data_IF_060851595360
#
_entry.id   IF_060851595360
#
_cell.length_a   1.000
_cell.length_b   1.000
_cell.length_c   1.000
_cell.angle_alpha   90.00
_cell.angle_beta   90.00
_cell.angle_gamma   90.00
#
_symmetry.space_group_name_H-M   'P 1'
#
loop_
_entity.id
_entity.type
_entity.pdbx_description
1 polymer ?
#
# COMPACT_ATOMS: atom_id res chain seq x y z
N UNK A 1 -10.71 -1.69 -21.69
CA UNK A 1 -10.22 -0.91 -20.73
C UNK A 1 -8.78 -0.38 -20.09
N UNK A 2 -8.12 0.49 -19.21
CA UNK A 2 -6.94 0.78 -18.74
C UNK A 2 -7.08 -0.90 -17.89
N UNK A 3 -6.18 -1.07 -17.71
CA UNK A 3 -5.63 -2.16 -16.56
C UNK A 3 -5.51 -2.10 -15.19
N UNK A 4 -6.01 -2.38 -14.49
CA UNK A 4 -5.89 -2.03 -12.66
C UNK A 4 -4.39 -1.66 -12.88
N UNK A 5 -3.95 -0.67 -12.20
CA UNK A 5 -2.64 -0.31 -11.75
C UNK A 5 -2.90 0.53 -10.15
N UNK A 6 -1.46 0.42 -9.33
CA UNK A 6 -1.43 1.22 -8.23
C UNK A 6 0.75 1.90 -8.72
N UNK A 7 0.33 3.04 -8.21
CA UNK A 7 1.45 3.80 -8.33
C UNK A 7 1.96 4.49 -6.94
N UNK A 8 2.83 4.06 -5.98
CA UNK A 8 3.21 4.40 -5.20
C UNK A 8 4.44 5.82 -5.10
N UNK A 9 4.11 6.90 -4.70
CA UNK A 9 5.39 7.79 -4.57
C UNK A 9 5.37 8.15 -3.45
N UNK A 10 6.88 8.37 -3.31
CA UNK A 10 7.34 8.86 -1.87
C UNK A 10 7.09 10.88 -2.06
N UNK A 11 6.17 10.78 -0.81
CA UNK A 11 6.74 12.54 -1.24
C UNK A 11 7.39 13.40 -0.28
N UNK A 12 7.41 12.85 1.00
CA UNK A 12 8.73 12.90 1.83
C UNK A 12 8.85 12.49 2.74
N UNK A 13 9.94 12.31 3.20
CA UNK A 13 10.76 11.70 4.33
C UNK A 13 11.11 12.52 5.69
N UNK A 14 11.17 12.07 7.34
CA UNK A 14 11.22 12.50 8.16
C UNK A 14 12.65 11.45 8.89
N UNK A 15 12.91 11.70 10.30
CA UNK A 15 13.71 10.46 10.01
C UNK A 15 13.11 9.02 10.82
N UNK A 16 11.48 9.47 11.28
CA UNK A 16 10.84 7.73 11.45
C UNK A 16 9.74 8.20 10.43
N UNK A 17 9.56 8.64 9.84
CA UNK A 17 8.03 8.99 9.33
C UNK A 17 8.52 9.22 8.12
N UNK A 18 7.32 8.87 7.35
CA UNK A 18 7.11 9.31 5.47
C UNK A 18 5.87 9.32 5.44
N UNK A 19 5.61 10.34 4.03
CA UNK A 19 4.44 10.84 3.12
C UNK A 19 4.43 10.02 2.41
N UNK A 20 3.98 8.94 2.19
CA UNK A 20 3.34 8.28 0.59
C UNK A 20 1.88 8.87 -0.33
N UNK A 21 1.82 9.17 -1.55
CA UNK A 21 1.11 8.97 -2.61
C UNK A 21 0.58 7.66 -2.76
N UNK A 22 -0.33 7.08 -2.73
CA UNK A 22 -0.69 5.84 -3.38
C UNK A 22 -1.77 6.83 -4.72
N UNK A 23 -1.80 6.06 -5.83
CA UNK A 23 -2.70 6.30 -6.72
C UNK A 23 -2.81 4.93 -7.63
N UNK A 24 -4.20 4.61 -6.87
CA UNK A 24 -5.30 3.89 -7.50
C UNK A 24 -5.81 4.00 -8.82
N UNK A 25 -5.78 3.06 -9.90
CA UNK A 25 -6.60 2.52 -10.36
C UNK A 25 -7.17 1.76 -11.13
N UNK A 26 -8.60 1.21 -10.56
CA UNK A 26 -9.32 0.31 -10.77
C UNK A 26 -10.22 -0.05 -11.75
N UNK A 27 -10.80 -0.80 -12.31
CA UNK A 27 -11.72 -1.27 -13.34
C UNK A 27 -13.06 -0.17 -13.06
N UNK A 28 -13.35 0.31 -12.13
CA UNK A 28 -14.38 1.05 -12.12
C UNK A 28 -14.32 2.53 -10.88
N UNK A 29 -13.40 2.33 -10.55
CA UNK A 29 -12.72 3.50 -9.10
C UNK A 29 -11.37 3.68 -9.33
N UNK A 30 -10.94 5.37 -9.02
CA UNK A 30 -9.70 5.93 -8.76
C UNK A 30 -9.61 6.36 -7.59
N UNK A 31 -8.47 6.17 -6.90
CA UNK A 31 -8.30 6.83 -5.73
C UNK A 31 -6.74 7.33 -5.58
N UNK A 32 -6.64 8.29 -5.06
CA UNK A 32 -5.53 9.51 -4.75
C UNK A 32 -5.33 9.23 -3.33
N UNK A 33 -4.46 9.06 -2.66
CA UNK A 33 -4.42 8.61 -1.14
C UNK A 33 -3.03 9.24 -0.95
N UNK A 34 -2.90 10.46 0.08
CA UNK A 34 -1.90 10.24 0.96
C UNK A 34 -2.59 9.73 1.76
N UNK A 35 -0.67 9.13 2.74
CA UNK A 35 -0.90 8.49 3.99
C UNK A 35 0.60 8.85 4.44
N UNK A 36 0.36 8.62 5.99
CA UNK A 36 1.45 8.67 6.91
C UNK A 36 1.96 7.56 7.09
N UNK A 37 3.28 7.20 7.34
CA UNK A 37 3.79 5.93 7.64
C UNK A 37 5.15 6.10 8.12
N UNK A 38 5.23 4.69 8.89
CA UNK A 38 6.68 4.72 9.53
C UNK A 38 7.57 3.70 8.45
N UNK A 39 9.03 4.03 8.49
CA UNK A 39 10.02 3.36 8.16
C UNK A 39 9.92 1.42 7.87
N UNK A 40 9.34 1.01 9.10
CA UNK A 40 9.32 -0.42 9.29
C UNK A 40 7.97 -0.62 9.04
N UNK A 41 6.63 0.03 8.73
CA UNK A 41 5.44 -0.35 7.34
C UNK A 41 5.75 -0.22 6.13
N UNK A 42 6.81 0.27 6.15
CA UNK A 42 7.58 0.58 4.43
C UNK A 42 7.81 -0.89 4.07
N UNK A 43 9.18 -1.01 4.66
CA UNK A 43 9.82 -2.16 4.57
C UNK A 43 8.61 -3.42 4.46
N UNK A 44 7.83 -3.30 5.36
CA UNK A 44 6.76 -4.39 5.42
C UNK A 44 6.00 -4.89 3.95
N UNK A 45 5.80 -3.69 3.36
CA UNK A 45 5.23 -3.46 2.18
C UNK A 45 5.70 -4.09 1.07
N UNK A 46 7.36 -3.12 1.20
CA UNK A 46 8.28 -3.74 0.20
C UNK A 46 8.71 -5.62 0.22
N UNK A 47 9.00 -5.70 1.16
CA UNK A 47 9.08 -7.50 1.24
C UNK A 47 7.67 -8.20 1.05
N UNK A 48 6.93 -7.80 1.03
CA UNK A 48 5.39 -8.22 0.83
C UNK A 48 5.20 -8.35 -0.37
N UNK A 49 5.42 -7.01 -1.29
CA UNK A 49 5.25 -7.42 -2.84
C UNK A 49 6.30 -8.08 -3.37
N UNK A 50 7.23 -7.93 -3.03
CA UNK A 50 8.52 -9.17 -3.23
C UNK A 50 8.60 -10.38 -3.61
N UNK A 51 7.71 -10.93 -2.19
CA UNK A 51 7.03 -12.32 -2.24
C UNK A 51 5.97 -12.53 -3.07
N UNK A 52 5.15 -11.10 -3.28
CA UNK A 52 4.17 -11.78 -3.94
C UNK A 52 4.20 -11.58 -5.55
N UNK A 53 4.91 -11.07 -5.97
CA UNK A 53 5.93 -10.90 -7.46
C UNK A 53 6.54 -11.80 -7.58
N UNK A 54 7.30 -12.58 -6.81
CA UNK A 54 7.57 -13.58 -6.95
C UNK A 54 7.13 -15.26 -6.86
N UNK A 55 5.83 -15.06 -6.76
CA UNK A 55 4.87 -16.01 -6.87
C UNK A 55 5.09 -16.80 -5.51
N UNK A 56 6.03 -16.50 -4.59
CA UNK A 56 6.49 -17.11 -3.61
C UNK A 56 4.97 -16.81 -2.31
N UNK A 57 4.69 -15.95 -2.41
CA UNK A 57 2.88 -16.05 -1.94
C UNK A 57 1.57 -15.63 -2.99
N UNK A 58 0.77 -16.75 -2.71
CA UNK A 58 -0.55 -16.40 -3.58
C UNK A 58 -1.51 -15.61 -3.36
N UNK A 59 -1.17 -14.70 -1.47
CA UNK A 59 -2.10 -13.62 -1.52
C UNK A 59 -0.75 -13.00 -0.49
N UNK A 60 -1.08 -11.58 -0.84
CA UNK A 60 -0.47 -10.63 0.47
C UNK A 60 -1.27 -9.77 0.77
N UNK A 61 -1.45 -9.55 2.26
CA UNK A 61 -2.16 -8.60 2.84
C UNK A 61 -1.15 -7.28 3.49
N UNK A 62 -1.70 -6.09 3.25
CA UNK A 62 -0.50 -4.78 3.87
C UNK A 62 -1.46 -4.23 4.55
N UNK A 63 -1.44 -3.92 5.83
CA UNK A 63 -2.28 -2.89 7.03
C UNK A 63 -1.42 -1.66 7.57
N UNK A 64 -1.85 -0.88 6.88
CA UNK A 64 -0.73 0.63 8.05
C UNK A 64 -1.70 1.33 8.58
N UNK A 65 -1.57 1.39 10.05
CA UNK A 65 -2.44 1.99 11.07
C UNK A 65 -3.19 0.68 12.15
N UNK A 66 -3.60 1.31 12.92
CA UNK A 66 -4.71 0.49 13.91
C UNK A 66 -6.08 1.23 13.58
N UNK A 67 -6.76 0.21 13.44
CA UNK A 67 -8.33 0.22 13.39
C UNK A 67 -8.89 0.48 14.79
N UNK A 68 -8.35 2.01 15.61
CA UNK A 68 -8.89 2.79 16.51
C UNK A 68 -9.68 4.26 16.48
N UNK A 69 -10.49 4.42 16.96
CA UNK A 69 -11.47 5.85 16.77
C UNK A 69 -10.42 6.79 16.49
N UNK A 70 -9.37 7.21 16.91
CA UNK A 70 -8.67 7.95 16.80
C UNK A 70 -7.38 8.28 15.73
N UNK A 71 -6.96 7.21 14.96
CA UNK A 71 -6.49 7.46 13.84
C UNK A 71 -6.47 8.10 12.35
N UNK A 72 -5.17 8.61 12.06
CA UNK A 72 -5.71 9.67 11.19
C UNK A 72 -5.69 8.58 9.65
N UNK A 73 -4.99 7.94 9.68
CA UNK A 73 -5.15 6.82 8.75
C UNK A 73 -5.12 5.48 8.84
N UNK A 74 -6.18 4.13 8.08
CA UNK A 74 -6.18 2.89 8.19
C UNK A 74 -6.35 2.67 6.77
N UNK A 75 -5.48 2.01 6.44
CA UNK A 75 -5.05 1.39 5.10
C UNK A 75 -5.53 -0.04 5.23
N UNK A 76 -6.04 -0.72 4.36
CA UNK A 76 -5.74 -1.75 4.20
C UNK A 76 -5.65 -2.84 2.56
N UNK A 77 -4.94 -3.19 2.37
CA UNK A 77 -4.89 -3.47 0.99
C UNK A 77 -4.65 -5.14 0.58
N UNK A 78 -5.55 -5.30 -0.34
CA UNK A 78 -5.17 -6.79 -0.32
C UNK A 78 -5.02 -7.70 -1.57
N UNK A 79 -3.35 -8.41 -2.28
CA UNK A 79 -3.50 -8.34 -3.58
C UNK A 79 -3.70 -10.31 -3.77
N UNK A 80 -3.97 -10.59 -4.89
CA UNK A 80 -4.66 -12.17 -4.81
C UNK A 80 -3.71 -12.35 -6.31
N UNK A 81 -3.28 -13.69 -6.25
CA UNK A 81 -2.34 -14.03 -7.79
C UNK A 81 -3.79 -14.36 -8.57
N UNK A 82 -3.97 -13.91 -10.06
CA UNK A 82 -5.20 -14.35 -10.42
C UNK A 82 -4.67 -15.46 -11.27
N UNK A 83 -5.99 -16.26 -11.23
CA UNK A 83 -5.45 -17.14 -12.26
C UNK A 83 -5.48 -17.06 -13.96
#
# INVERSE_FOLDING_TARGET
>A
MPEPNIKIKKIWEDTDFFELNFDFTGFYSTANINIYTTNKELEDLKEGIIKFSTFKLHEFQWVSGEDIDNVTHFLFIRFFLHD
#
